data_IF_178251840400
#
_entry.id   IF_178251840400
#
_cell.length_a   1.000
_cell.length_b   1.000
_cell.length_c   1.000
_cell.angle_alpha   90.00
_cell.angle_beta   90.00
_cell.angle_gamma   90.00
#
_symmetry.space_group_name_H-M   'P 1'
#
loop_
_entity.id
_entity.type
_entity.pdbx_description
1 polymer ?
#
# COMPACT_ATOMS: atom_id res chain seq x y z
N UNK A 1 -2.27 24.49 0.12
CA UNK A 1 -1.81 23.62 1.38
C UNK A 1 -0.86 22.82 1.13
N UNK A 2 -0.07 22.95 1.60
CA UNK A 2 1.35 21.43 1.56
C UNK A 2 0.48 20.41 2.19
N UNK A 3 0.48 19.06 1.50
CA UNK A 3 -0.23 18.18 2.24
C UNK A 3 0.88 17.87 3.14
N UNK A 4 0.42 17.76 4.97
CA UNK A 4 1.08 17.48 5.62
C UNK A 4 1.11 15.79 5.45
N UNK A 5 2.46 15.82 5.53
CA UNK A 5 3.39 14.31 5.51
C UNK A 5 2.33 13.17 6.40
N UNK A 6 1.06 12.34 6.29
CA UNK A 6 0.34 11.78 6.60
C UNK A 6 1.07 10.38 7.44
N UNK A 7 2.33 10.11 7.06
CA UNK A 7 3.20 9.47 7.29
C UNK A 7 3.48 9.21 8.88
N UNK A 8 2.66 8.08 9.62
CA UNK A 8 3.13 7.68 11.21
C UNK A 8 4.11 6.37 11.31
N UNK A 9 5.31 6.53 11.73
CA UNK A 9 6.17 5.34 12.48
C UNK A 9 6.13 5.27 13.90
N UNK A 10 6.09 3.96 13.97
CA UNK A 10 5.64 3.58 15.38
C UNK A 10 7.02 2.65 15.62
N UNK A 11 7.51 2.88 16.72
CA UNK A 11 8.92 2.05 16.96
C UNK A 11 8.28 0.74 17.56
N UNK A 12 8.98 -0.23 17.47
CA UNK A 12 8.56 -1.75 17.91
C UNK A 12 9.86 -1.91 18.41
N UNK A 13 10.20 -3.26 19.21
CA UNK A 13 11.12 -3.72 19.97
C UNK A 13 12.79 -3.82 19.12
N UNK A 14 12.18 -4.35 17.53
CA UNK A 14 13.26 -4.41 16.82
C UNK A 14 12.82 -4.25 15.10
N UNK A 15 11.49 -3.47 15.31
CA UNK A 15 11.07 -3.32 13.90
C UNK A 15 10.80 -2.29 13.94
N UNK A 16 9.80 -1.36 12.70
CA UNK A 16 8.93 -0.52 12.61
C UNK A 16 7.22 -0.56 11.99
N UNK A 17 6.62 0.14 12.68
CA UNK A 17 5.03 -0.32 11.75
C UNK A 17 5.04 1.05 11.29
N UNK A 18 5.05 1.47 9.90
CA UNK A 18 4.31 2.33 8.93
C UNK A 18 3.32 2.33 8.25
N UNK A 19 2.62 3.59 8.93
CA UNK A 19 1.60 3.79 8.92
C UNK A 19 1.13 4.87 8.02
N UNK A 20 0.54 4.53 6.50
CA UNK A 20 0.67 5.89 5.69
C UNK A 20 -0.86 5.86 5.23
N UNK A 21 -1.31 6.82 5.57
CA UNK A 21 -2.91 7.19 5.21
C UNK A 21 -3.03 7.53 3.89
N UNK A 22 -3.61 7.97 2.90
CA UNK A 22 -4.29 8.63 1.97
C UNK A 22 -5.87 7.89 1.60
N UNK A 23 -5.64 9.58 0.99
CA UNK A 23 -7.68 9.19 0.68
C UNK A 23 -7.27 9.40 -0.97
N UNK A 24 -8.08 8.63 -1.62
CA UNK A 24 -8.54 8.75 -3.48
C UNK A 24 -9.79 9.07 -3.36
N UNK A 25 -9.96 9.73 -4.08
CA UNK A 25 -11.28 10.15 -5.22
C UNK A 25 -11.06 9.03 -6.52
N UNK A 26 -11.87 7.95 -5.81
CA UNK A 26 -11.99 6.62 -6.89
C UNK A 26 -12.74 5.82 -5.68
N UNK A 27 -13.75 4.67 -6.47
CA UNK A 27 -13.95 3.60 -5.65
C UNK A 27 -13.69 2.86 -4.95
N UNK A 28 -13.80 1.84 -4.01
CA UNK A 28 -13.21 1.13 -3.54
C UNK A 28 -12.20 -0.25 -4.17
N UNK A 29 -13.47 -0.58 -5.20
CA UNK A 29 -12.83 -1.67 -5.76
C UNK A 29 -11.62 -1.37 -6.79
N UNK A 30 -12.06 0.27 -7.24
CA UNK A 30 -10.60 0.48 -7.83
C UNK A 30 -9.23 1.03 -7.27
N UNK A 31 -9.31 0.97 -6.48
CA UNK A 31 -8.02 1.18 -5.37
C UNK A 31 -7.47 -0.38 -5.24
N UNK A 32 -8.66 -1.29 -4.98
CA UNK A 32 -8.52 -2.61 -4.21
C UNK A 32 -7.60 -3.39 -5.98
N UNK A 33 -8.34 -2.87 -7.00
CA UNK A 33 -7.58 -3.74 -7.95
C UNK A 33 -6.22 -3.23 -8.36
N UNK A 34 -5.90 -1.59 -7.82
CA UNK A 34 -4.53 -0.75 -8.12
C UNK A 34 -3.97 -1.73 -6.95
N UNK A 35 -3.86 -2.39 -6.26
CA UNK A 35 -2.94 -3.24 -5.04
C UNK A 35 -2.83 -4.75 -5.49
N UNK A 36 -4.23 -5.11 -5.83
CA UNK A 36 -4.02 -6.88 -6.08
C UNK A 36 -3.85 -7.40 -7.54
N UNK A 37 -3.96 -6.73 -8.05
CA UNK A 37 -4.44 -7.02 -10.24
C UNK A 37 -2.47 -6.82 -10.29
N UNK A 38 -2.09 -7.84 -10.85
CA UNK A 38 -0.71 -7.44 -10.88
C UNK A 38 0.00 -6.47 -12.30
N UNK A 39 -0.91 -6.46 -13.38
CA UNK A 39 -0.88 -5.36 -14.19
C UNK A 39 -1.21 -4.17 -14.05
N UNK A 40 -1.71 -3.87 -12.82
CA UNK A 40 -2.00 -2.62 -12.43
C UNK A 40 -1.03 -1.85 -11.12
N UNK A 41 -0.91 -3.30 -10.26
CA UNK A 41 0.45 -2.97 -9.19
C UNK A 41 1.66 -2.48 -9.67
N UNK A 42 2.25 -3.51 -10.93
CA UNK A 42 3.30 -3.41 -11.20
C UNK A 42 3.12 -2.27 -12.31
N UNK A 43 2.16 -1.17 -12.38
CA UNK A 43 2.01 0.17 -12.65
C UNK A 43 2.80 1.66 -12.06
N UNK A 44 3.12 1.02 -10.67
CA UNK A 44 3.63 1.68 -9.56
C UNK A 44 4.47 1.09 -8.32
N UNK A 45 4.35 0.58 -7.99
CA UNK A 45 4.74 -0.81 -7.59
C UNK A 45 6.52 -1.60 -7.95
N UNK A 46 6.40 -1.45 -9.40
CA UNK A 46 7.39 -2.13 -10.41
C UNK A 46 7.15 -3.90 -10.57
N UNK A 47 7.65 -4.32 -11.66
CA UNK A 47 7.34 -5.69 -12.22
C UNK A 47 8.17 -6.55 -11.12
N UNK A 48 7.13 -6.60 -9.66
CA UNK A 48 7.37 -7.73 -9.06
C UNK A 48 6.41 -9.26 -9.02
N UNK A 49 6.64 -10.06 -8.80
CA UNK A 49 5.55 -11.56 -8.87
C UNK A 49 5.58 -11.22 -6.77
N UNK A 50 4.25 -10.92 -7.13
CA UNK A 50 3.84 -10.29 -5.42
C UNK A 50 3.38 -12.54 -4.71
N UNK A 51 4.25 -13.10 -4.49
CA UNK A 51 3.82 -14.13 -3.78
C UNK A 51 3.23 -14.13 -2.48
N UNK A 52 1.92 -14.09 -2.77
CA UNK A 52 0.87 -14.22 -1.63
C UNK A 52 1.05 -15.34 -0.96
N UNK A 53 1.70 -15.48 0.47
CA UNK A 53 1.79 -16.58 1.48
C UNK A 53 0.47 -17.08 1.57
N UNK A 54 0.46 -18.44 1.16
CA UNK A 54 -1.13 -18.63 1.37
C UNK A 54 -1.26 -18.94 2.78
N UNK A 55 -2.70 -18.58 3.30
CA UNK A 55 -3.35 -18.81 4.83
C UNK A 55 -3.55 -19.97 4.70
N UNK A 56 -3.36 -20.82 5.57
CA UNK A 56 -3.30 -22.48 5.86
C UNK A 56 -3.38 -22.37 7.33
#
# INVERSE_FOLDING_TARGET
MKPMPGARAHGLADSIDLVLPRTFRAPIDDVWAAITEPERTARWFGPGRATGHPVG
#
